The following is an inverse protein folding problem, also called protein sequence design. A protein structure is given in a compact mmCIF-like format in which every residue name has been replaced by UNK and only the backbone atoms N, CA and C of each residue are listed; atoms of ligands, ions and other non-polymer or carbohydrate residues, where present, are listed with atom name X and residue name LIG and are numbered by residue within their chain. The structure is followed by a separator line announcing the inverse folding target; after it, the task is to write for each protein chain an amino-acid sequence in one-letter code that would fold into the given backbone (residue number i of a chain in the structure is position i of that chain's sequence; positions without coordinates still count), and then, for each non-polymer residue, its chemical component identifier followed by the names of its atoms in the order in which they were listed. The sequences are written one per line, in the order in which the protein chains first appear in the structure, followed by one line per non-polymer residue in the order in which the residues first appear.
data_IF_595048745671
#
_entry.id   IF_595048745671
#
_cell.length_a   1.000
_cell.length_b   1.000
_cell.length_c   1.000
_cell.angle_alpha   90.00
_cell.angle_beta   90.00
_cell.angle_gamma   90.00
#
_symmetry.space_group_name_H-M   'P 1'
#
loop_
_entity.id
_entity.type
_entity.pdbx_description
1 polymer ?
#
# COMPACT_ATOMS: atom_id res chain seq x y z
N UNK A 1 -114.89 -24.56 -28.00
CA UNK A 1 -115.31 -23.80 -26.99
C UNK A 1 -115.34 -22.62 -26.51
N UNK A 2 -115.86 -21.14 -26.85
CA UNK A 2 -115.13 -20.18 -26.29
C UNK A 2 -115.97 -19.79 -25.23
N UNK A 3 -114.56 -19.45 -24.23
CA UNK A 3 -115.06 -19.34 -22.37
C UNK A 3 -115.86 -17.81 -22.65
N UNK A 4 -116.38 -17.53 -21.65
CA UNK A 4 -117.38 -16.31 -21.25
C UNK A 4 -116.50 -15.29 -20.61
N UNK A 5 -116.26 -14.42 -20.96
CA UNK A 5 -115.30 -13.32 -20.86
C UNK A 5 -116.47 -12.32 -19.17
N UNK A 6 -115.81 -12.11 -18.49
CA UNK A 6 -115.68 -11.78 -17.21
C UNK A 6 -116.26 -10.27 -17.44
N UNK A 7 -117.53 -9.80 -17.37
CA UNK A 7 -117.97 -8.49 -17.11
C UNK A 7 -117.00 -7.93 -15.77
N UNK A 8 -116.50 -6.86 -16.29
CA UNK A 8 -115.33 -5.69 -14.93
C UNK A 8 -116.89 -5.71 -14.30
N UNK A 9 -116.38 -4.86 -12.97
CA UNK A 9 -117.07 -4.50 -11.82
C UNK A 9 -117.24 -2.95 -12.24
N UNK A 10 -118.46 -2.13 -12.21
CA UNK A 10 -118.68 -0.57 -13.13
C UNK A 10 -117.91 -0.08 -11.71
N UNK A 11 -116.98 0.65 -11.87
CA UNK A 11 -116.87 1.38 -10.55
C UNK A 11 -117.80 2.18 -9.58
N UNK A 12 -118.05 1.58 -8.77
CA UNK A 12 -119.21 2.85 -7.46
C UNK A 12 -118.77 4.08 -7.49
N UNK A 13 -119.19 5.31 -7.89
CA UNK A 13 -118.40 5.89 -7.32
C UNK A 13 -118.88 6.47 -5.97
N UNK A 14 -118.04 7.29 -5.42
CA UNK A 14 -118.63 7.78 -3.68
C UNK A 14 -119.67 8.89 -4.22
N UNK A 15 -119.97 9.09 -2.82
CA UNK A 15 -120.44 10.49 -3.43
C UNK A 15 -119.90 11.75 -2.55
N UNK A 16 -120.60 12.78 -3.66
CA UNK A 16 -119.31 14.22 -2.98
C UNK A 16 -120.02 14.75 -1.66
N UNK A 17 -118.64 15.10 -1.11
CA UNK A 17 -118.61 15.41 0.22
C UNK A 17 -119.10 16.95 0.48
N UNK A 18 -120.29 17.15 1.03
CA UNK A 18 -121.55 18.30 1.29
C UNK A 18 -121.19 19.41 2.16
N UNK A 19 -120.80 20.74 1.52
CA UNK A 19 -120.53 21.77 2.93
C UNK A 19 -121.77 22.30 3.36
N UNK A 20 -121.92 23.30 4.38
CA UNK A 20 -123.00 24.38 4.29
C UNK A 20 -123.79 25.01 2.97
N UNK A 21 -123.22 24.96 1.87
CA UNK A 21 -123.28 26.07 0.78
C UNK A 21 -123.48 24.65 -0.16
N UNK A 22 -123.52 23.20 -0.02
CA UNK A 22 -123.87 22.48 -0.88
C UNK A 22 -122.41 22.01 -1.27
N UNK A 23 -122.01 20.88 -2.86
CA UNK A 23 -121.06 20.14 -2.63
C UNK A 23 -119.57 20.87 -2.61
N UNK A 24 -118.63 19.97 -2.02
CA UNK A 24 -116.93 20.76 -1.90
C UNK A 24 -116.56 21.00 -3.88
N UNK A 25 -116.82 21.80 -4.42
CA UNK A 25 -116.48 22.31 -5.66
C UNK A 25 -115.06 21.54 -6.04
N UNK A 26 -113.81 22.00 -5.09
CA UNK A 26 -112.84 21.24 -5.44
C UNK A 26 -113.00 19.82 -5.76
N UNK A 27 -113.59 18.96 -4.72
CA UNK A 27 -113.69 17.26 -4.83
C UNK A 27 -114.53 17.16 -5.88
N UNK A 28 -115.48 17.88 -6.74
CA UNK A 28 -116.08 18.02 -7.57
C UNK A 28 -114.92 18.38 -8.78
N UNK A 29 -114.56 19.30 -8.94
CA UNK A 29 -113.69 19.83 -10.20
C UNK A 29 -112.41 18.47 -10.43
N UNK A 30 -112.14 18.18 -9.36
CA UNK A 30 -110.86 16.91 -9.04
C UNK A 30 -111.44 15.83 -9.45
N UNK A 31 -112.77 15.58 -9.56
CA UNK A 31 -113.44 14.49 -10.20
C UNK A 31 -113.58 14.01 -11.39
N UNK A 32 -114.19 15.55 -11.72
CA UNK A 32 -114.66 15.82 -13.10
C UNK A 32 -113.23 15.65 -13.98
N UNK A 33 -111.97 16.51 -13.61
CA UNK A 33 -110.66 16.13 -14.02
C UNK A 33 -110.45 14.66 -14.64
N UNK A 34 -110.65 14.25 -13.34
CA UNK A 34 -110.45 12.52 -13.59
C UNK A 34 -111.29 11.56 -14.18
N UNK A 35 -112.38 12.02 -14.22
CA UNK A 35 -113.52 11.62 -15.58
C UNK A 35 -113.34 11.79 -17.18
N UNK A 36 -112.81 13.14 -17.25
CA UNK A 36 -112.16 13.77 -18.48
C UNK A 36 -110.70 13.15 -19.02
N UNK A 37 -110.19 12.35 -17.82
CA UNK A 37 -108.96 11.87 -17.79
C UNK A 37 -109.26 10.25 -18.66
N UNK A 38 -109.88 9.62 -17.47
CA UNK A 38 -110.57 7.96 -17.50
C UNK A 38 -111.11 8.40 -19.54
N UNK A 39 -111.82 9.22 -19.59
CA UNK A 39 -112.95 9.55 -20.94
C UNK A 39 -112.12 9.73 -22.29
N UNK A 40 -110.81 10.56 -22.44
CA UNK A 40 -109.77 10.35 -22.96
C UNK A 40 -109.04 9.43 -22.88
N UNK A 41 -108.61 8.37 -22.34
CA UNK A 41 -107.94 7.38 -22.11
C UNK A 41 -109.04 6.15 -23.12
N UNK A 42 -110.10 5.96 -22.33
CA UNK A 42 -110.88 5.44 -22.80
C UNK A 42 -111.31 5.78 -24.49
N UNK A 43 -111.69 6.88 -24.55
CA UNK A 43 -111.75 7.28 -26.23
C UNK A 43 -110.60 6.89 -26.93
N UNK A 44 -109.09 7.11 -26.34
CA UNK A 44 -107.98 6.81 -27.34
C UNK A 44 -107.89 5.18 -27.44
N UNK A 45 -107.97 4.74 -26.12
CA UNK A 45 -108.31 3.00 -26.09
C UNK A 45 -109.27 2.42 -27.24
N UNK A 46 -110.08 3.14 -27.57
CA UNK A 46 -111.34 2.46 -28.59
C UNK A 46 -111.06 3.07 -30.14
N UNK A 47 -110.35 4.05 -29.95
CA UNK A 47 -109.48 4.59 -31.67
C UNK A 47 -108.24 3.36 -31.86
N UNK A 48 -107.03 2.80 -31.07
CA UNK A 48 -106.94 2.15 -31.08
C UNK A 48 -107.10 0.96 -31.38
N UNK A 49 -108.46 0.13 -30.67
CA UNK A 49 -109.04 -0.78 -30.99
C UNK A 49 -109.72 -0.95 -32.18
N UNK A 50 -110.27 0.05 -32.66
CA UNK A 50 -110.58 0.30 -34.27
C UNK A 50 -109.92 0.29 -34.82
N UNK A 51 -108.43 0.76 -35.04
CA UNK A 51 -107.51 0.37 -35.90
C UNK A 51 -106.81 -1.07 -35.78
N UNK A 52 -106.88 -1.38 -35.18
CA UNK A 52 -106.26 -2.66 -34.78
C UNK A 52 -107.54 -3.82 -35.62
N UNK A 53 -108.75 -3.47 -35.30
CA UNK A 53 -109.68 -4.29 -35.82
C UNK A 53 -109.95 -4.09 -37.23
N UNK A 54 -109.90 -2.86 -37.58
CA UNK A 54 -109.67 -2.87 -39.31
C UNK A 54 -108.33 -3.62 -39.94
N UNK A 55 -106.86 -3.34 -39.16
CA UNK A 55 -105.72 -4.20 -39.46
C UNK A 55 -106.11 -5.71 -39.57
N UNK A 56 -106.79 -6.37 -38.49
CA UNK A 56 -107.39 -7.76 -38.53
C UNK A 56 -108.29 -7.80 -39.98
N UNK A 57 -109.42 -7.29 -40.15
CA UNK A 57 -110.43 -7.11 -40.98
C UNK A 57 -109.56 -7.28 -42.21
N UNK A 58 -108.37 -6.52 -42.45
CA UNK A 58 -107.67 -6.40 -44.17
C UNK A 58 -107.12 -7.91 -43.63
N UNK A 59 -106.12 -8.10 -42.66
CA UNK A 59 -105.21 -9.49 -43.24
C UNK A 59 -106.27 -11.02 -43.13
N UNK A 60 -107.13 -10.81 -42.46
CA UNK A 60 -108.29 -11.92 -42.86
C UNK A 60 -108.70 -11.69 -44.23
N UNK A 61 -109.68 -10.68 -44.70
CA UNK A 61 -110.02 -10.75 -46.41
C UNK A 61 -108.29 -11.07 -47.17
N UNK A 62 -106.90 -10.85 -46.81
CA UNK A 62 -106.25 -11.42 -47.53
C UNK A 62 -105.93 -12.59 -47.41
N UNK A 63 -105.96 -13.27 -46.33
CA UNK A 63 -105.53 -14.49 -45.81
C UNK A 63 -107.12 -15.38 -46.44
N UNK A 64 -108.08 -14.61 -46.64
CA UNK A 64 -109.44 -16.04 -47.12
C UNK A 64 -108.99 -15.61 -48.97
N UNK A 65 -108.86 -14.38 -49.61
CA UNK A 65 -107.97 -14.61 -50.56
C UNK A 65 -107.04 -15.62 -51.12
N UNK A 66 -105.94 -15.60 -50.80
CA UNK A 66 -104.81 -16.62 -50.79
C UNK A 66 -105.56 -17.87 -50.97
N UNK A 67 -106.32 -18.07 -49.87
CA UNK A 67 -107.07 -19.40 -49.15
C UNK A 67 -108.06 -19.88 -50.35
N UNK A 68 -108.82 -18.88 -51.09
CA UNK A 68 -109.41 -19.24 -52.28
C UNK A 68 -108.54 -19.84 -53.63
N UNK A 69 -107.36 -18.86 -53.79
CA UNK A 69 -106.44 -18.69 -54.72
C UNK A 69 -106.02 -20.46 -54.71
N UNK A 70 -105.22 -20.35 -53.52
CA UNK A 70 -104.32 -21.74 -53.17
C UNK A 70 -105.58 -22.74 -53.05
N UNK A 71 -106.89 -23.01 -53.15
CA UNK A 71 -107.92 -24.26 -53.14
C UNK A 71 -108.08 -24.31 -54.44
N UNK A 72 -108.14 -23.59 -55.55
CA UNK A 72 -108.22 -23.39 -56.94
C UNK A 72 -106.92 -23.81 -57.73
N UNK A 73 -105.82 -23.79 -56.76
CA UNK A 73 -104.81 -24.10 -57.41
C UNK A 73 -104.40 -25.75 -57.37
N UNK A 74 -105.15 -26.46 -55.88
CA UNK A 74 -105.22 -27.55 -55.47
C UNK A 74 -106.21 -28.12 -56.45
N UNK A 75 -107.44 -27.48 -56.47
CA UNK A 75 -108.41 -28.19 -57.53
C UNK A 75 -108.00 -28.71 -58.60
N UNK A 76 -107.34 -28.01 -59.43
CA UNK A 76 -106.66 -27.46 -60.85
C UNK A 76 -105.32 -28.95 -60.90
N UNK A 77 -104.60 -28.92 -59.66
CA UNK A 77 -103.64 -29.83 -59.42
C UNK A 77 -104.01 -31.75 -59.41
N UNK A 78 -105.38 -31.72 -58.22
CA UNK A 78 -105.93 -33.19 -58.22
C UNK A 78 -106.86 -33.62 -59.14
N UNK A 79 -107.26 -32.67 -60.02
CA UNK A 79 -108.64 -32.41 -61.13
C UNK A 79 -108.13 -33.18 -62.40
N UNK A 80 -106.33 -32.96 -62.75
CA UNK A 80 -105.98 -33.43 -64.17
C UNK A 80 -105.06 -33.43 -63.80
N UNK A 81 -103.75 -34.16 -63.23
CA UNK A 81 -102.38 -34.56 -62.69
C UNK A 81 -101.07 -34.38 -63.88
N UNK A 82 -101.90 -35.01 -65.07
CA UNK A 82 -100.83 -34.86 -66.51
C UNK A 82 -101.53 -33.44 -66.87
N UNK A 83 -102.55 -32.66 -66.93
CA UNK A 83 -102.50 -31.41 -68.05
C UNK A 83 -101.40 -30.34 -67.44
N UNK A 84 -101.61 -29.54 -68.21
CA UNK A 84 -101.04 -28.16 -68.48
C UNK A 84 -100.87 -27.36 -67.51
N UNK A 85 -101.81 -27.17 -66.68
CA UNK A 85 -102.30 -26.26 -65.36
C UNK A 85 -101.31 -27.03 -64.45
N UNK A 86 -101.37 -28.38 -64.05
CA UNK A 86 -101.07 -29.11 -63.30
C UNK A 86 -99.30 -29.01 -63.60
N UNK A 87 -98.72 -29.58 -64.50
CA UNK A 87 -97.64 -28.89 -64.78
C UNK A 87 -97.29 -27.88 -64.04
N UNK A 88 -97.41 -26.51 -64.49
CA UNK A 88 -97.34 -25.34 -63.98
C UNK A 88 -97.02 -24.76 -63.23
N UNK A 89 -98.47 -25.68 -62.14
CA UNK A 89 -98.36 -25.56 -60.60
C UNK A 89 -97.25 -26.16 -59.80
N UNK A 90 -97.39 -27.51 -60.55
CA UNK A 90 -95.79 -27.92 -59.88
C UNK A 90 -94.09 -27.19 -60.25
N UNK A 91 -94.09 -26.66 -61.57
CA UNK A 91 -92.89 -26.21 -61.73
C UNK A 91 -93.15 -24.97 -61.07
N UNK A 92 -94.01 -24.09 -60.07
CA UNK A 92 -94.37 -23.16 -59.30
C UNK A 92 -93.43 -23.15 -58.19
N UNK A 93 -94.33 -24.58 -57.87
CA UNK A 93 -93.76 -25.31 -56.61
C UNK A 93 -92.90 -25.78 -56.72
N UNK A 94 -91.75 -26.12 -57.30
CA UNK A 94 -90.26 -26.51 -57.40
C UNK A 94 -89.40 -25.35 -57.65
N UNK A 95 -89.74 -23.92 -58.25
CA UNK A 95 -89.06 -23.05 -58.43
C UNK A 95 -89.10 -22.16 -56.71
N UNK A 96 -90.31 -22.54 -55.83
CA UNK A 96 -90.08 -21.59 -54.95
C UNK A 96 -89.74 -22.75 -53.66
N UNK A 97 -89.62 -23.95 -54.06
CA UNK A 97 -89.09 -24.72 -53.39
C UNK A 97 -87.24 -24.75 -53.23
N UNK A 98 -86.79 -24.58 -54.43
CA UNK A 98 -85.25 -24.28 -54.85
C UNK A 98 -84.88 -22.82 -54.38
N UNK A 99 -85.77 -21.58 -54.23
CA UNK A 99 -85.50 -20.42 -53.73
C UNK A 99 -85.93 -20.38 -51.86
N UNK A 100 -86.22 -21.67 -51.65
CA UNK A 100 -85.94 -21.66 -49.75
C UNK A 100 -85.07 -22.59 -49.49
N UNK A 101 -84.45 -23.24 -50.55
CA UNK A 101 -83.08 -24.29 -50.29
C UNK A 101 -82.01 -23.26 -50.64
N UNK A 102 -82.07 -21.87 -52.15
CA UNK A 102 -80.89 -21.17 -51.91
C UNK A 102 -80.63 -20.37 -50.84
N UNK A 103 -82.00 -19.55 -50.09
CA UNK A 103 -82.02 -18.61 -49.10
C UNK A 103 -81.55 -20.00 -47.63
N UNK A 104 -81.71 -20.87 -47.51
CA UNK A 104 -81.10 -21.79 -46.49
C UNK A 104 -79.64 -22.03 -46.61
N UNK A 105 -79.35 -22.28 -47.89
CA UNK A 105 -77.90 -22.00 -48.37
C UNK A 105 -77.02 -21.17 -48.29
N UNK A 106 -77.86 -19.90 -48.75
CA UNK A 106 -76.94 -18.39 -47.89
C UNK A 106 -76.92 -18.50 -46.75
N UNK A 107 -77.97 -18.49 -45.77
CA UNK A 107 -77.67 -18.74 -44.33
C UNK A 107 -76.93 -19.16 -43.28
N UNK A 108 -76.74 -20.64 -44.13
CA UNK A 108 -75.69 -21.50 -43.57
C UNK A 108 -74.31 -20.80 -43.91
N UNK A 109 -74.39 -20.51 -45.09
CA UNK A 109 -72.42 -19.77 -45.49
C UNK A 109 -72.55 -18.70 -44.89
N UNK A 110 -73.64 -17.75 -44.16
CA UNK A 110 -73.18 -16.89 -43.55
C UNK A 110 -73.21 -16.99 -41.83
N UNK A 111 -73.63 -18.09 -41.67
CA UNK A 111 -73.23 -18.55 -40.20
C UNK A 111 -72.09 -19.26 -40.01
N UNK A 112 -71.29 -19.75 -41.18
CA UNK A 112 -70.30 -20.42 -41.46
C UNK A 112 -69.29 -19.71 -41.24
N UNK A 113 -69.15 -18.65 -41.92
CA UNK A 113 -68.84 -17.51 -42.45
C UNK A 113 -68.46 -16.65 -41.52
N UNK A 114 -69.35 -16.40 -40.42
CA UNK A 114 -70.02 -15.66 -38.82
C UNK A 114 -69.22 -16.73 -37.90
N UNK A 115 -69.06 -18.28 -38.18
CA UNK A 115 -67.86 -18.49 -36.88
C UNK A 115 -66.66 -18.70 -37.73
N UNK A 116 -65.94 -18.65 -38.45
CA UNK A 116 -65.23 -18.71 -39.19
C UNK A 116 -64.64 -17.61 -38.85
N UNK A 117 -65.14 -16.25 -38.70
CA UNK A 117 -64.41 -15.14 -38.25
C UNK A 117 -64.46 -14.99 -37.13
N UNK A 118 -65.73 -15.56 -36.17
CA UNK A 118 -65.27 -15.37 -34.87
C UNK A 118 -64.28 -16.11 -34.12
N UNK A 119 -63.72 -17.37 -35.01
CA UNK A 119 -62.92 -18.26 -34.02
C UNK A 119 -61.42 -17.40 -34.77
N UNK A 120 -60.71 -16.94 -36.01
CA UNK A 120 -60.23 -15.81 -35.89
C UNK A 120 -59.81 -15.20 -35.08
N UNK A 121 -60.87 -14.57 -34.75
CA UNK A 121 -60.74 -12.99 -33.73
C UNK A 121 -60.35 -13.48 -32.28
N UNK A 122 -60.85 -14.72 -31.95
CA UNK A 122 -60.89 -15.44 -30.92
C UNK A 122 -59.07 -15.84 -30.82
N UNK A 123 -58.63 -16.44 -32.10
CA UNK A 123 -57.10 -17.06 -32.30
C UNK A 123 -56.38 -15.63 -32.15
N UNK A 124 -56.92 -14.79 -33.12
CA UNK A 124 -55.76 -13.94 -33.02
C UNK A 124 -55.67 -13.04 -31.53
N UNK A 125 -56.76 -12.75 -30.98
CA UNK A 125 -56.75 -12.28 -29.21
C UNK A 125 -56.44 -13.01 -28.18
N UNK A 126 -56.21 -14.28 -28.34
CA UNK A 126 -55.25 -15.31 -27.31
C UNK A 126 -54.06 -15.18 -27.76
N UNK A 127 -53.68 -15.45 -29.28
CA UNK A 127 -52.20 -15.08 -29.56
C UNK A 127 -51.75 -13.65 -28.87
N UNK A 128 -52.50 -12.37 -28.99
CA UNK A 128 -51.87 -11.31 -28.52
C UNK A 128 -51.51 -11.27 -26.97
N UNK A 129 -52.65 -12.06 -26.59
CA UNK A 129 -52.85 -11.62 -24.63
C UNK A 129 -51.21 -12.99 -24.56
N UNK A 130 -51.23 -14.08 -25.33
CA UNK A 130 -50.36 -15.13 -24.85
C UNK A 130 -48.60 -14.51 -25.57
N UNK A 131 -48.54 -13.20 -26.40
CA UNK A 131 -47.53 -12.34 -26.83
C UNK A 131 -47.11 -11.17 -25.69
N UNK A 132 -48.22 -10.33 -25.01
CA UNK A 132 -47.88 -9.89 -24.39
C UNK A 132 -47.88 -9.98 -22.88
N UNK A 133 -48.07 -11.15 -22.50
CA UNK A 133 -47.92 -12.19 -21.22
C UNK A 133 -46.58 -12.33 -21.75
N UNK A 134 -46.04 -13.29 -22.37
CA UNK A 134 -44.89 -13.30 -22.50
C UNK A 134 -43.59 -12.41 -22.40
N UNK A 135 -43.84 -11.10 -22.83
CA UNK A 135 -43.48 -9.89 -23.12
C UNK A 135 -43.31 -9.72 -21.72
N UNK A 136 -43.82 -9.63 -21.06
CA UNK A 136 -44.00 -8.82 -19.50
C UNK A 136 -43.39 -9.73 -18.44
N UNK A 137 -43.78 -11.20 -19.01
CA UNK A 137 -42.73 -12.28 -17.95
C UNK A 137 -41.35 -12.26 -18.40
N UNK A 138 -40.55 -11.56 -19.64
CA UNK A 138 -39.49 -11.30 -19.84
C UNK A 138 -38.95 -10.23 -19.48
N UNK A 139 -39.69 -8.94 -19.39
CA UNK A 139 -38.95 -7.79 -18.95
C UNK A 139 -39.19 -7.95 -17.24
N UNK A 140 -40.02 -8.87 -16.40
CA UNK A 140 -39.79 -9.15 -15.17
C UNK A 140 -38.88 -9.90 -14.44
N UNK A 141 -38.00 -10.62 -15.45
CA UNK A 141 -37.06 -11.58 -15.35
C UNK A 141 -35.87 -10.93 -15.91
N UNK A 142 -36.34 -9.83 -16.66
CA UNK A 142 -34.65 -9.22 -16.86
C UNK A 142 -34.74 -7.92 -16.07
N UNK A 143 -35.57 -7.55 -15.46
CA UNK A 143 -35.56 -6.26 -14.56
C UNK A 143 -34.78 -6.80 -12.95
N UNK A 144 -35.56 -8.31 -12.64
CA UNK A 144 -35.23 -8.87 -11.53
C UNK A 144 -33.23 -9.37 -11.52
N UNK A 145 -32.90 -10.01 -13.10
CA UNK A 145 -31.58 -10.08 -13.38
C UNK A 145 -30.77 -8.97 -13.18
N UNK A 146 -31.48 -7.96 -13.44
CA UNK A 146 -30.84 -6.53 -13.41
C UNK A 146 -30.38 -6.43 -11.90
N UNK A 147 -31.48 -6.48 -11.05
CA UNK A 147 -31.24 -6.27 -9.87
C UNK A 147 -30.37 -6.59 -8.74
N UNK A 148 -30.97 -8.37 -9.43
CA UNK A 148 -29.84 -9.37 -8.50
C UNK A 148 -28.16 -9.12 -9.33
N UNK A 149 -27.75 -8.75 -10.58
CA UNK A 149 -26.63 -7.78 -10.77
C UNK A 149 -25.56 -6.89 -10.45
N UNK A 150 -26.77 -5.77 -9.69
CA UNK A 150 -26.47 -4.51 -9.55
C UNK A 150 -26.23 -5.63 -7.63
N UNK A 151 -26.80 -5.69 -7.35
CA UNK A 151 -26.56 -6.32 -5.83
C UNK A 151 -25.78 -7.05 -5.24
N UNK A 152 -24.96 -7.92 -6.22
CA UNK A 152 -23.53 -8.22 -6.54
C UNK A 152 -22.66 -7.69 -6.53
N UNK A 153 -22.79 -6.52 -7.75
CA UNK A 153 -21.79 -5.67 -7.83
C UNK A 153 -21.58 -4.66 -6.71
N UNK A 154 -22.66 -4.63 -6.06
CA UNK A 154 -22.83 -3.54 -5.19
C UNK A 154 -22.12 -4.41 -3.55
N UNK A 155 -22.21 -5.38 -3.43
CA UNK A 155 -21.99 -6.48 -2.10
C UNK A 155 -20.29 -6.28 -2.67
N UNK A 156 -19.84 -6.93 -4.16
CA UNK A 156 -17.98 -7.38 -4.23
C UNK A 156 -17.39 -5.50 -4.18
N UNK A 157 -18.11 -4.64 -4.50
CA UNK A 157 -17.35 -2.83 -4.20
C UNK A 157 -17.30 -3.15 -2.62
N UNK A 158 -18.44 -3.13 -1.89
CA UNK A 158 -18.65 -2.90 -0.32
C UNK A 158 -17.38 -3.85 0.08
N UNK A 159 -17.10 -5.11 -0.31
CA UNK A 159 -16.21 -6.19 0.64
C UNK A 159 -14.98 -5.74 -0.07
N UNK A 160 -14.28 -5.40 -1.53
CA UNK A 160 -13.21 -4.91 -1.64
C UNK A 160 -12.85 -3.80 -1.47
N UNK A 161 -13.82 -2.96 -1.08
CA UNK A 161 -13.26 -1.62 -0.16
C UNK A 161 -12.78 -1.82 1.41
N UNK A 162 -13.91 -3.23 1.86
CA UNK A 162 -13.57 -3.20 3.16
C UNK A 162 -11.92 -3.95 3.22
N UNK A 163 -11.73 -4.89 2.69
CA UNK A 163 -10.33 -5.48 1.89
C UNK A 163 -9.28 -4.48 1.78
N UNK A 164 -9.45 -3.67 1.23
CA UNK A 164 -8.69 -2.26 0.67
C UNK A 164 -8.26 -1.75 2.16
N UNK A 165 -9.12 -1.07 2.93
CA UNK A 165 -9.10 -0.66 4.18
C UNK A 165 -8.37 -1.26 5.07
N UNK A 166 -9.09 -2.37 5.38
CA UNK A 166 -8.29 -3.30 6.20
C UNK A 166 -6.77 -3.76 5.96
N UNK A 167 -6.29 -3.93 4.73
CA UNK A 167 -4.51 -4.18 3.97
C UNK A 167 -3.81 -2.27 4.12
N UNK A 168 -4.92 -1.66 4.22
CA UNK A 168 -4.03 -0.16 4.07
C UNK A 168 -3.91 -0.30 5.49
N UNK A 169 -4.61 0.04 6.39
CA UNK A 169 -4.37 0.03 7.89
C UNK A 169 -3.17 -1.09 8.37
N UNK A 170 -3.40 -2.54 8.23
CA UNK A 170 -2.11 -3.44 8.52
C UNK A 170 -1.03 -2.99 7.68
N UNK A 171 -1.37 -2.61 6.39
CA UNK A 171 0.53 -1.94 6.34
C UNK A 171 1.08 -1.20 6.37
N UNK A 172 0.31 0.29 7.31
CA UNK A 172 0.39 1.28 7.66
C UNK A 172 0.76 0.98 9.06
N UNK A 173 0.47 0.08 9.53
CA UNK A 173 0.63 -0.55 11.23
C UNK A 173 2.17 -1.30 10.77
N UNK A 174 2.69 -1.99 10.39
CA UNK A 174 3.58 -2.43 9.73
C UNK A 174 4.79 -1.68 9.50
N UNK A 175 4.46 -0.46 8.28
CA UNK A 175 5.65 0.76 8.29
C UNK A 175 5.84 1.43 9.79
N UNK A 176 4.70 1.73 10.68
CA UNK A 176 5.15 2.09 11.58
C UNK A 176 5.82 1.49 12.67
N UNK A 177 5.36 0.09 13.21
CA UNK A 177 6.11 -0.60 13.97
C UNK A 177 7.37 -1.12 13.22
N UNK A 178 7.84 -0.80 12.02
CA UNK A 178 9.31 -1.24 11.45
C UNK A 178 10.21 0.19 11.61
N UNK A 179 9.37 1.38 11.21
CA UNK A 179 10.23 2.55 11.57
C UNK A 179 10.56 2.73 12.58
N UNK A 180 9.85 2.64 13.71
CA UNK A 180 9.49 2.30 15.61
C UNK A 180 11.02 1.30 15.94
N UNK A 181 11.10 0.23 15.26
CA UNK A 181 11.87 -0.88 15.72
C UNK A 181 13.31 -0.29 14.80
N UNK A 182 13.57 0.79 14.05
CA UNK A 182 14.67 0.91 13.03
C UNK A 182 15.28 2.06 14.00
N UNK A 183 14.53 2.75 14.51
CA UNK A 183 14.72 3.85 15.54
C UNK A 183 15.49 3.78 17.00
N UNK A 184 14.56 2.98 16.93
CA UNK A 184 15.62 1.91 18.78
C UNK A 184 16.79 1.73 18.49
N UNK A 185 16.61 0.58 17.03
CA UNK A 185 17.98 0.06 16.96
C UNK A 185 19.43 0.93 16.65
N UNK A 186 18.67 2.21 16.05
CA UNK A 186 19.93 3.58 15.76
C UNK A 186 20.43 3.82 17.13
N UNK A 187 19.08 4.34 18.00
CA UNK A 187 19.16 4.64 19.45
C UNK A 187 20.55 3.64 20.34
N UNK A 188 19.90 2.11 19.97
CA UNK A 188 20.55 1.34 20.76
C UNK A 188 22.23 1.43 19.98
N UNK A 189 22.68 1.32 19.15
CA UNK A 189 23.36 1.47 18.22
C UNK A 189 24.46 2.69 18.60
N UNK A 190 24.27 3.73 18.61
CA UNK A 190 24.87 5.28 19.12
C UNK A 190 24.82 5.16 20.35
N UNK A 191 24.03 4.76 21.51
CA UNK A 191 24.54 4.33 22.69
C UNK A 191 25.82 3.58 22.81
N UNK A 192 25.65 2.17 22.35
CA UNK A 192 26.54 1.14 21.96
C UNK A 192 28.01 1.83 21.76
N UNK A 193 28.31 2.51 20.55
CA UNK A 193 29.19 3.31 19.77
C UNK A 193 29.55 4.14 21.31
N UNK A 194 28.78 5.22 21.90
CA UNK A 194 29.14 6.14 22.68
C UNK A 194 30.15 5.31 23.55
N UNK A 195 29.09 4.23 24.30
CA UNK A 195 30.35 3.26 25.49
C UNK A 195 31.32 2.89 24.58
N UNK A 196 31.56 2.27 23.70
CA UNK A 196 32.57 1.56 23.31
C UNK A 196 33.85 2.83 23.16
N UNK A 197 33.65 4.09 22.66
CA UNK A 197 33.96 4.88 22.67
C UNK A 197 35.01 5.49 24.18
N UNK A 198 34.14 5.78 24.96
CA UNK A 198 34.34 5.73 26.37
C UNK A 198 35.30 4.70 27.00
N UNK A 199 35.10 3.42 26.93
CA UNK A 199 35.90 2.04 27.23
C UNK A 199 37.04 2.45 26.62
N UNK A 200 36.98 2.58 25.52
CA UNK A 200 38.54 2.93 24.60
C UNK A 200 39.68 4.46 24.95
N UNK A 201 38.77 5.66 25.17
CA UNK A 201 39.25 6.56 25.85
C UNK A 201 39.68 6.08 27.64
N UNK A 202 39.02 5.14 28.31
CA UNK A 202 39.51 5.29 29.24
C UNK A 202 40.89 4.16 29.41
N UNK A 203 40.73 2.77 28.57
CA UNK A 203 41.94 2.18 28.67
C UNK A 203 42.81 2.72 27.87
N UNK A 204 42.60 3.47 26.76
CA UNK A 204 43.79 4.31 26.50
C UNK A 204 45.08 5.36 27.70
N UNK A 205 43.81 5.89 28.23
CA UNK A 205 44.36 6.91 29.36
C UNK A 205 45.10 6.23 30.31
N UNK A 206 44.68 4.60 30.83
CA UNK A 206 45.20 3.93 31.65
C UNK A 206 46.30 3.03 31.18
N UNK A 207 46.66 2.77 29.66
CA UNK A 207 47.72 1.82 29.01
C UNK A 207 48.97 3.02 28.96
N UNK A 208 48.53 4.84 28.71
CA UNK A 208 49.59 6.36 28.86
C UNK A 208 50.30 6.02 30.32
N UNK A 209 49.04 6.11 31.28
CA UNK A 209 49.33 6.41 32.95
C UNK A 209 50.82 4.95 33.32
N UNK A 210 50.38 3.70 32.68
CA UNK A 210 51.39 2.73 32.96
C UNK A 210 52.58 2.80 32.48
N UNK A 211 52.09 3.39 31.13
CA UNK A 211 53.49 3.40 30.43
C UNK A 211 54.67 4.95 30.53
N UNK A 212 53.99 5.77 31.02
CA UNK A 212 54.40 6.60 31.82
C UNK A 212 55.44 6.40 33.28
N UNK A 213 54.25 5.66 33.99
CA UNK A 213 55.26 4.99 35.48
C UNK A 213 56.14 4.44 35.39
N UNK A 214 56.44 3.40 34.13
CA UNK A 214 57.18 2.29 33.62
C UNK A 214 58.50 2.92 33.38
N UNK A 215 58.00 4.15 32.54
CA UNK A 215 59.35 5.09 32.07
C UNK A 215 59.99 5.92 33.38
N UNK A 216 59.00 6.55 34.03
CA UNK A 216 59.74 7.51 35.63
C UNK A 216 60.40 6.08 36.19
N UNK A 217 60.16 4.81 36.57
CA UNK A 217 60.45 3.98 36.94
C UNK A 217 62.04 2.86 36.16
N UNK A 218 62.04 3.43 34.95
CA UNK A 218 63.12 2.84 34.32
C UNK A 218 63.97 4.01 34.41
N UNK A 219 63.55 5.31 34.13
CA UNK A 219 64.72 6.76 34.66
C UNK A 219 65.78 6.60 35.69
N UNK A 220 64.24 6.27 36.81
CA UNK A 220 65.03 6.03 38.47
C UNK A 220 65.71 5.26 38.27
N UNK A 221 65.59 4.26 38.17
CA UNK A 221 66.36 2.90 37.99
C UNK A 221 67.86 2.83 37.45
N UNK A 222 67.86 3.90 36.22
CA UNK A 222 69.13 4.51 35.42
C UNK A 222 69.67 5.13 36.24
N UNK A 223 69.23 6.03 36.89
CA UNK A 223 69.64 7.18 37.53
C UNK A 223 70.31 6.69 38.81
N UNK A 224 69.47 5.66 39.88
CA UNK A 224 70.54 4.91 41.06
C UNK A 224 71.64 4.14 40.44
N UNK A 225 71.69 3.63 38.82
CA UNK A 225 72.94 2.42 38.91
C UNK A 225 73.57 3.85 38.09
N UNK A 226 73.67 4.77 37.40
CA UNK A 226 74.73 5.71 37.17
C UNK A 226 75.00 6.72 38.72
N UNK A 227 74.46 6.32 39.67
CA UNK A 227 75.13 6.92 41.08
C UNK A 227 75.68 6.20 42.11
N UNK A 228 75.47 4.69 41.47
CA UNK A 228 76.12 3.59 42.12
C UNK A 228 77.66 3.26 41.47
N UNK A 229 77.54 3.61 39.92
CA UNK A 229 78.36 3.62 39.19
C UNK A 229 79.63 5.01 39.28
N UNK A 230 79.02 5.93 39.70
CA UNK A 230 79.91 7.27 39.74
C UNK A 230 80.58 6.97 41.31
N UNK A 231 79.89 6.65 42.33
CA UNK A 231 80.31 6.16 43.53
C UNK A 231 81.79 5.24 43.71
N UNK A 232 81.19 3.86 43.03
CA UNK A 232 82.38 2.68 42.67
C UNK A 232 83.78 3.63 41.87
N UNK A 233 83.54 4.28 40.98
CA UNK A 233 84.71 5.02 40.14
C UNK A 233 85.33 5.95 41.23
N UNK A 234 84.18 6.83 42.03
CA UNK A 234 84.90 8.14 43.05
C UNK A 234 86.28 6.93 44.62
N UNK A 235 85.34 6.23 44.56
CA UNK A 235 85.44 5.03 46.01
C UNK A 235 87.67 4.46 45.04
N UNK A 236 87.22 3.94 43.78
CA UNK A 236 88.45 3.15 43.30
C UNK A 236 89.59 4.53 42.42
N UNK A 237 89.21 5.72 42.47
CA UNK A 237 89.87 7.14 42.18
C UNK A 237 90.47 7.84 43.65
N UNK A 238 90.05 7.63 44.62
CA UNK A 238 90.30 7.81 46.11
C UNK A 238 91.02 6.60 46.18
N UNK A 239 91.26 5.58 46.08
CA UNK A 239 92.01 4.28 46.35
C UNK A 239 93.46 4.70 45.87
N UNK A 240 93.34 4.76 44.08
CA UNK A 240 94.46 5.02 43.82
C UNK A 240 95.14 6.95 43.83
N UNK A 241 93.97 7.68 44.31
CA UNK A 241 95.04 8.73 44.57
C UNK A 241 95.73 8.45 46.12
N UNK A 242 95.14 8.02 47.14
CA UNK A 242 95.60 7.39 48.66
C UNK A 242 96.94 6.98 48.48
N UNK A 243 96.79 6.13 47.73
CA UNK A 243 97.86 5.02 46.84
C UNK A 243 98.99 5.73 46.91
N UNK A 244 98.73 6.56 45.85
CA UNK A 244 99.80 7.47 44.82
C UNK A 244 100.53 8.55 45.99
N UNK A 245 99.45 9.02 46.77
CA UNK A 245 100.06 9.63 48.04
C UNK A 245 100.85 9.05 48.49
N UNK A 246 100.37 7.85 49.26
CA UNK A 246 101.72 7.50 49.74
C UNK A 246 102.76 6.75 49.41
N UNK A 247 102.86 6.12 48.14
CA UNK A 247 103.92 6.33 47.32
C UNK A 247 104.80 7.38 47.13
N UNK A 248 104.21 8.35 47.14
CA UNK A 248 104.70 9.62 46.68
C UNK A 248 105.59 10.56 48.53
N UNK A 249 104.84 10.04 49.04
CA UNK A 249 105.02 10.08 50.61
C UNK A 249 106.49 9.14 51.45
N UNK A 250 106.06 7.88 50.98
CA UNK A 250 107.42 7.03 50.24
C UNK A 250 108.90 7.43 49.79
N UNK A 251 108.81 7.71 48.51
CA UNK A 251 109.61 8.32 48.09
C UNK A 251 110.21 9.57 48.54
N UNK A 252 109.40 10.62 49.22
CA UNK A 252 109.83 11.50 49.87
C UNK A 252 111.14 10.66 51.08
N UNK A 253 110.25 10.45 52.01
CA UNK A 253 111.06 9.56 52.82
C UNK A 253 112.39 8.62 52.37
N UNK A 254 112.33 8.53 51.03
CA UNK A 254 113.27 7.21 50.94
C UNK A 254 114.36 8.98 50.37
N UNK A 255 113.78 9.88 49.66
CA UNK A 255 114.86 10.72 49.54
C UNK A 255 115.39 11.53 50.47
N UNK A 256 114.36 11.80 52.24
CA UNK A 256 115.22 12.58 52.93
C UNK A 256 115.97 11.30 53.68
N UNK A 257 115.79 10.09 53.81
CA UNK A 257 117.01 9.31 53.91
C UNK A 257 118.59 9.16 53.06
N UNK A 258 118.17 9.14 51.76
CA UNK A 258 119.07 9.25 50.64
C UNK A 258 119.99 10.53 51.14
N UNK A 259 118.94 11.64 51.58
CA UNK A 259 119.74 13.21 51.88
C UNK A 259 120.52 13.06 52.90
N UNK A 260 119.68 12.20 54.20
CA UNK A 260 120.79 12.25 55.40
C UNK A 260 121.59 11.25 55.24
N UNK A 261 121.82 10.13 54.65
CA UNK A 261 122.62 9.03 54.67
C UNK A 261 124.12 10.22 53.17
N UNK A 262 123.71 10.60 52.46
CA UNK A 262 124.85 11.52 51.69
C UNK A 262 125.24 12.77 52.78
N UNK A 263 124.66 13.41 53.84
CA UNK A 263 124.55 14.15 54.69
C UNK A 263 125.41 13.50 55.63
N UNK A 264 125.14 12.28 55.68
CA UNK A 264 126.21 11.59 57.03
C UNK A 264 127.40 10.74 56.44
N UNK A 265 127.52 10.41 54.71
CA UNK A 265 128.49 10.54 54.32
C UNK A 265 129.41 11.35 53.98
N UNK A 266 128.82 12.86 53.52
CA UNK A 266 129.43 14.08 53.77
C UNK A 266 130.31 14.41 54.79
N UNK A 267 129.78 13.90 56.08
CA UNK A 267 130.56 14.14 57.33
C UNK A 267 131.29 13.16 57.34
N UNK A 268 131.06 11.80 57.72
CA UNK A 268 132.55 10.58 57.20
C UNK A 268 133.46 11.23 55.87
N UNK A 269 132.72 11.80 54.62
CA UNK A 269 134.14 11.91 54.06
C UNK A 269 134.57 13.13 54.34
N UNK A 270 134.06 14.42 54.84
CA UNK A 270 134.90 15.57 56.00
C UNK A 270 135.45 15.05 57.50
N UNK A 271 135.28 14.34 57.87
CA UNK A 271 136.05 13.41 58.92
C UNK A 271 137.13 12.44 58.59
N UNK A 272 137.32 12.06 57.66
CA UNK A 272 138.16 11.42 56.40
C UNK A 272 138.95 12.55 55.92
N UNK A 273 138.23 13.80 55.54
CA UNK A 273 139.62 14.58 54.72
C UNK A 273 139.84 15.57 55.72
N UNK A 274 139.31 15.52 57.08
CA UNK A 274 140.13 16.31 58.37
C UNK A 274 140.99 15.46 59.21
N UNK A 275 140.85 14.07 58.83
CA UNK A 275 141.46 13.09 59.22
C UNK A 275 142.71 12.96 58.90
N UNK A 276 142.94 12.94 56.92
CA UNK A 276 144.35 12.97 56.14
C UNK A 276 144.36 14.46 56.28
N UNK A 277 143.51 15.40 56.96
CA UNK A 277 144.40 17.00 56.68
C UNK A 277 145.10 16.77 58.27
N UNK A 278 144.67 16.07 59.04
CA UNK A 278 145.14 16.18 60.14
C UNK A 278 146.76 15.78 59.98
N UNK A 279 146.91 14.32 59.49
CA UNK A 279 147.55 13.85 59.20
C UNK A 279 148.54 14.66 57.77
N UNK A 280 148.18 15.22 56.80
CA UNK A 280 148.96 15.74 56.10
C UNK A 280 149.35 16.86 56.50
N UNK A 281 148.88 18.12 57.62
CA UNK A 281 149.40 19.02 58.62
C UNK A 281 150.38 18.60 59.65
N UNK A 282 149.98 17.24 59.89
CA UNK A 282 151.61 16.61 60.77
C UNK A 282 152.60 16.56 59.78
N UNK A 283 152.37 15.99 58.69
CA UNK A 283 153.26 15.82 57.58
C UNK A 283 153.58 17.58 56.88
N UNK A 284 153.06 18.27 56.80
CA UNK A 284 152.96 19.71 56.74
C UNK A 284 154.14 20.05 57.20
N UNK A 285 153.78 20.38 58.69
CA UNK A 285 154.52 20.70 60.20
C UNK A 285 156.10 20.30 59.89
N UNK A 286 156.39 19.28 58.73
CA UNK A 286 157.75 18.76 58.79
C UNK A 286 158.34 19.42 57.59
N UNK A 287 158.01 19.79 57.15
CA UNK A 287 158.53 20.23 56.13
C UNK A 287 157.96 21.42 55.31
N UNK A 288 158.16 23.01 54.94
CA UNK A 288 158.28 23.42 54.06
C UNK A 288 156.80 24.87 54.54
N UNK A 289 157.39 26.26 54.53
CA UNK A 289 156.47 27.42 55.19
C UNK A 289 155.98 28.29 53.84
N UNK A 290 154.77 28.95 54.45
CA UNK A 290 154.51 30.38 53.68
C UNK A 290 154.72 31.01 52.28
N UNK A 291 153.38 31.20 51.62
CA UNK A 291 152.80 31.98 52.07
C UNK A 291 151.54 31.51 50.87
N UNK A 292 150.00 31.91 50.59
CA UNK A 292 149.30 32.94 50.53
C UNK A 292 149.01 34.16 49.45
N UNK A 293 148.29 34.04 48.90
CA UNK A 293 146.82 34.60 49.34
C UNK A 293 145.86 34.63 47.78
N UNK A 294 144.27 34.30 48.45
CA UNK A 294 142.90 34.97 47.89
C UNK A 294 142.65 34.40 46.28
N UNK A 295 141.27 34.95 45.75
CA UNK A 295 140.37 35.15 45.99
C UNK A 295 138.83 34.61 45.68
N UNK A 296 137.62 35.00 45.82
CA UNK A 296 136.54 34.86 45.12
C UNK A 296 136.35 35.67 44.47
N UNK A 297 135.10 35.98 43.76
CA UNK A 297 133.55 35.18 44.55
C UNK A 297 132.61 35.20 43.72
N UNK A 298 131.29 35.23 43.21
CA UNK A 298 130.03 36.24 42.98
C UNK A 298 129.67 35.09 41.66
N UNK A 299 128.26 34.71 41.30
CA UNK A 299 127.20 34.99 41.23
C UNK A 299 126.47 35.59 39.56
N UNK A 300 125.26 35.33 39.37
CA UNK A 300 123.92 35.06 39.64
C UNK A 300 122.83 35.19 38.36
N UNK A 301 121.71 34.77 38.62
CA UNK A 301 120.29 35.65 37.64
C UNK A 301 120.38 34.67 36.70
N UNK A 302 119.05 33.67 36.49
CA UNK A 302 117.93 34.89 35.63
C UNK A 302 117.78 34.58 34.52
N UNK A 303 116.44 34.27 33.36
CA UNK A 303 115.25 33.60 33.84
C UNK A 303 114.81 33.64 32.67
N UNK A 304 113.36 33.02 32.33
CA UNK A 304 112.00 33.85 31.62
C UNK A 304 112.45 33.69 29.92
N UNK A 305 111.57 33.22 29.22
CA UNK A 305 110.05 32.44 28.87
C UNK A 305 109.39 32.09 27.84
N UNK A 306 108.59 31.76 27.37
CA UNK A 306 107.71 31.43 26.13
C UNK A 306 108.40 31.13 24.96
N UNK A 307 107.82 30.72 23.51
CA UNK A 307 106.64 30.07 23.03
C UNK A 307 106.99 29.37 21.74
N UNK A 308 106.29 28.21 20.76
CA UNK A 308 105.15 28.34 20.78
C UNK A 308 104.54 27.20 19.69
N UNK A 309 103.72 26.61 19.16
CA UNK A 309 103.07 26.23 18.07
C UNK A 309 103.37 24.25 17.94
N UNK A 310 102.73 23.31 17.71
CA UNK A 310 102.49 23.48 16.56
C UNK A 310 101.20 22.55 16.12
N UNK A 311 100.45 22.86 14.90
CA UNK A 311 99.03 21.65 13.83
C UNK A 311 98.64 20.87 14.95
N UNK A 312 97.42 20.16 14.64
CA UNK A 312 95.95 20.20 13.69
C UNK A 312 94.71 19.37 14.26
N UNK A 313 93.79 19.24 13.51
CA UNK A 313 92.82 19.54 12.19
C UNK A 313 91.64 19.28 12.33
N UNK A 314 91.05 20.18 11.54
CA UNK A 314 89.59 20.00 11.19
C UNK A 314 89.65 19.09 9.70
N UNK A 315 88.08 18.05 9.57
CA UNK A 315 86.69 18.20 10.09
C UNK A 315 85.58 17.33 8.47
N UNK A 316 84.44 16.86 9.20
CA UNK A 316 83.41 16.64 8.06
C UNK A 316 83.23 15.90 6.78
N UNK A 317 82.07 14.95 7.04
CA UNK A 317 81.97 14.32 5.60
C UNK A 317 80.43 13.78 5.40
N UNK A 318 79.49 13.95 4.39
CA UNK A 318 77.85 13.50 4.46
C UNK A 318 78.23 11.96 3.67
N UNK A 319 76.79 11.67 3.89
CA UNK A 319 76.33 10.45 3.96
C UNK A 319 75.02 10.45 2.60
N UNK A 320 74.89 9.20 1.70
CA UNK A 320 74.85 9.55 0.39
C UNK A 320 72.97 8.73 0.36
N UNK A 321 72.15 9.69 -0.56
CA UNK A 321 70.65 8.86 -0.99
C UNK A 321 70.88 8.58 -2.39
N UNK A 322 70.14 7.30 -1.96
CA UNK A 322 70.11 6.70 -3.83
C UNK A 322 68.34 6.02 -3.65
N UNK A 323 68.15 6.36 -5.35
CA UNK A 323 66.86 5.19 -5.72
C UNK A 323 66.63 5.77 -6.91
N UNK A 324 66.61 4.63 -7.73
CA UNK A 324 66.01 5.05 -8.62
C UNK A 324 64.61 4.89 -9.28
N UNK A 325 63.58 5.29 -10.25
CA UNK A 325 62.42 4.75 -10.73
C UNK A 325 62.23 3.31 -11.29
N UNK A 326 61.48 2.64 -11.35
CA UNK A 326 61.07 2.11 -12.56
C UNK A 326 59.34 2.27 -12.34
N UNK A 327 58.95 0.97 -13.23
CA UNK A 327 57.29 1.42 -13.93
C UNK A 327 56.21 0.32 -14.54
N UNK A 328 55.38 1.11 -14.29
CA UNK A 328 54.00 0.44 -15.51
C UNK A 328 53.65 -0.95 -14.83
N UNK A 329 52.46 -1.09 -15.56
CA UNK A 329 51.56 -2.43 -15.51
C UNK A 329 50.45 -2.37 -14.99
N UNK A 330 48.92 -2.52 -15.11
CA UNK A 330 47.68 -3.07 -15.10
C UNK A 330 47.62 -4.44 -15.94
N UNK A 331 46.82 -5.30 -15.95
CA UNK A 331 45.13 -5.33 -15.26
C UNK A 331 44.76 -6.13 -15.07
N UNK A 332 43.50 -7.63 -15.21
CA UNK A 332 42.61 -7.18 -15.43
C UNK A 332 41.18 -7.77 -14.14
N UNK A 333 40.10 -7.11 -13.89
CA UNK A 333 39.27 -7.63 -13.05
C UNK A 333 38.06 -7.95 -14.60
N UNK A 334 37.88 -9.40 -14.60
CA UNK A 334 36.62 -9.84 -15.64
C UNK A 334 35.33 -9.77 -14.86
N UNK A 335 34.34 -9.29 -15.83
CA UNK A 335 32.81 -9.26 -15.27
C UNK A 335 31.74 -10.33 -16.72
N UNK A 336 31.47 -11.04 -16.14
CA UNK A 336 30.54 -12.39 -16.89
C UNK A 336 28.70 -11.23 -17.13
N UNK A 337 28.81 -11.36 -18.64
CA UNK A 337 27.68 -10.89 -19.24
C UNK A 337 26.53 -11.47 -19.07
N UNK A 338 25.37 -10.96 -18.45
CA UNK A 338 24.25 -11.41 -18.65
C UNK A 338 23.11 -11.82 -19.93
N UNK A 339 22.67 -12.98 -19.76
CA UNK A 339 22.07 -13.54 -21.24
C UNK A 339 20.61 -13.80 -20.44
N UNK A 340 19.79 -12.79 -20.89
CA UNK A 340 18.40 -12.50 -20.73
C UNK A 340 17.14 -13.42 -22.27
N UNK A 341 17.12 -14.55 -22.04
CA UNK A 341 16.60 -14.99 -22.62
C UNK A 341 15.06 -14.97 -22.58
N UNK A 342 14.10 -14.23 -23.43
CA UNK A 342 12.92 -13.75 -23.73
C UNK A 342 11.96 -15.22 -24.54
N UNK A 343 11.43 -15.93 -23.67
CA UNK A 343 10.66 -16.76 -24.35
C UNK A 343 9.52 -15.68 -25.63
N UNK A 344 8.54 -16.33 -26.16
CA UNK A 344 7.78 -16.17 -27.44
C UNK A 344 6.49 -16.81 -27.05
N UNK A 345 5.61 -16.13 -26.96
CA UNK A 345 4.03 -16.84 -26.60
C UNK A 345 3.30 -16.79 -27.66
N UNK A 346 2.82 -17.66 -27.87
CA UNK A 346 1.69 -18.04 -29.50
C UNK A 346 0.38 -18.08 -29.19
N UNK A 347 -0.33 -17.54 -29.46
CA UNK A 347 -1.69 -17.68 -29.43
C UNK A 347 -2.35 -18.58 -30.15
N UNK A 348 -3.29 -19.51 -29.72
CA UNK A 348 -4.59 -19.99 -31.02
C UNK A 348 -5.72 -19.56 -30.57
N UNK A 349 -5.86 -19.22 -31.52
CA UNK A 349 -7.47 -19.10 -31.89
C UNK A 349 -7.96 -20.41 -32.48
N UNK A 350 -9.26 -20.73 -31.76
CA UNK A 350 -10.47 -22.11 -31.75
C UNK A 350 -11.82 -21.70 -31.80
N UNK A 351 -12.24 -21.73 -32.98
CA UNK A 351 -13.48 -21.16 -33.23
C UNK A 351 -14.56 -21.69 -31.97
N UNK A 352 -15.76 -20.68 -32.12
CA UNK A 352 -17.03 -21.22 -31.36
C UNK A 352 -18.11 -19.87 -31.65
#
# INVERSE_FOLDING_TARGET
MVAPEKSEPTPKSAPFAVTVRGYDKRQVDERLNEITKELREAARSRDEAIATSGELSKALSYAQNELGETKAALVRLSSSPSGAGAMAERVRMMMQLAEEEIDDLRKAAEADAASTRAEADKYAHESQRTTEKLAKDAEAERERLLAEAKADIESRTAAADEDIETRTAAANADIESRTAAADRARTEADEAAATARAEADAAAAEARASADQAAEAAAAAQRAEADRVASEEITTKKSQADTALADALQKQTEATEQRTLVLTLRTKVADRLAATDAAVQEAIRLLTPADDTADSPAADASSTDSSAADTASTADSADSADSPKDSAASPPQSAPQSKSSRPTAKPTATAN
#
